data_IF_393679777193
#
_entry.id   IF_393679777193
#
_cell.length_a   1.000
_cell.length_b   1.000
_cell.length_c   1.000
_cell.angle_alpha   90.00
_cell.angle_beta   90.00
_cell.angle_gamma   90.00
#
_symmetry.space_group_name_H-M   'P 1'
#
loop_
_entity.id
_entity.type
_entity.pdbx_description
1 polymer ?
#
# COMPACT_ATOMS: atom_id res chain seq x y z
N UNK A 1 -22.41 20.07 17.33
CA UNK A 1 -21.74 18.54 17.37
C UNK A 1 -21.58 18.38 15.70
N UNK A 2 -20.25 18.32 15.48
CA UNK A 2 -20.21 18.39 14.09
C UNK A 2 -19.82 17.02 13.59
N UNK A 3 -21.01 16.45 12.54
CA UNK A 3 -21.04 15.07 12.13
C UNK A 3 -19.74 15.07 11.25
N UNK A 4 -19.24 13.66 11.59
CA UNK A 4 -18.12 13.68 10.90
C UNK A 4 -18.68 12.55 9.18
N UNK A 5 -18.32 13.70 8.48
CA UNK A 5 -19.02 13.47 6.90
C UNK A 5 -17.74 12.23 6.85
N UNK A 6 -17.72 11.02 6.44
CA UNK A 6 -17.16 10.11 6.14
C UNK A 6 -17.27 10.15 4.58
N UNK A 7 -15.99 10.56 3.81
CA UNK A 7 -15.55 10.60 2.42
C UNK A 7 -15.06 9.35 1.75
N UNK A 8 -14.31 8.45 2.68
CA UNK A 8 -14.12 7.18 1.99
C UNK A 8 -13.36 6.08 2.89
N UNK A 9 -13.80 4.68 2.34
CA UNK A 9 -13.03 3.38 3.17
C UNK A 9 -11.40 2.90 2.33
N UNK A 10 -10.97 2.26 3.00
CA UNK A 10 -9.34 1.87 2.87
C UNK A 10 -9.56 0.32 3.66
N UNK A 11 -9.15 -0.41 2.34
CA UNK A 11 -8.91 -1.87 2.27
C UNK A 11 -7.53 -2.01 2.47
N UNK A 12 -6.88 -3.37 3.14
CA UNK A 12 -6.07 -3.82 3.25
C UNK A 12 -5.41 -5.13 1.98
N UNK A 13 -3.67 -4.67 1.94
CA UNK A 13 -3.04 -6.00 0.63
C UNK A 13 -3.75 -7.34 1.05
N UNK A 14 -4.17 -7.60 -0.65
CA UNK A 14 -4.85 -8.90 -0.66
C UNK A 14 -6.02 -8.89 -0.34
N UNK A 15 -6.78 -8.25 -1.07
CA UNK A 15 -8.35 -8.97 -1.11
C UNK A 15 -9.59 -7.70 -0.15
N UNK A 16 -10.69 -7.10 -0.90
CA UNK A 16 -11.32 -6.10 -0.84
C UNK A 16 -12.39 -6.58 0.67
N UNK A 17 -11.44 -7.96 1.45
CA UNK A 17 -12.11 -8.53 2.68
C UNK A 17 -12.37 -8.01 4.19
N UNK A 18 -11.04 -7.07 4.17
CA UNK A 18 -10.73 -6.40 5.49
C UNK A 18 -10.95 -5.08 5.57
N UNK A 19 -11.76 -4.07 5.80
CA UNK A 19 -11.93 -2.83 5.92
C UNK A 19 -10.66 -2.86 7.45
N UNK A 20 -9.80 -1.81 6.85
CA UNK A 20 -9.10 -1.31 7.62
C UNK A 20 -8.90 0.09 8.55
N UNK A 21 -9.31 0.94 7.05
CA UNK A 21 -9.53 2.19 8.18
C UNK A 21 -10.51 3.30 7.42
N UNK A 22 -11.29 4.20 7.96
CA UNK A 22 -12.45 4.74 7.47
C UNK A 22 -11.75 6.14 7.42
N UNK A 23 -11.88 6.91 5.99
CA UNK A 23 -11.48 8.15 6.09
C UNK A 23 -12.99 9.23 6.12
N UNK A 24 -12.93 10.44 7.45
CA UNK A 24 -13.27 11.15 7.09
C UNK A 24 -12.74 12.50 6.77
N UNK A 25 -13.35 13.78 6.56
CA UNK A 25 -13.02 14.58 5.99
C UNK A 25 -11.59 15.14 6.77
N UNK A 26 -11.73 15.05 7.94
CA UNK A 26 -10.80 15.70 8.84
C UNK A 26 -9.77 14.68 9.44
N UNK A 27 -9.96 13.13 9.80
CA UNK A 27 -9.35 12.37 10.25
C UNK A 27 -9.41 11.21 9.90
N UNK A 28 -8.58 10.15 9.85
CA UNK A 28 -8.51 9.09 9.70
C UNK A 28 -8.74 8.15 10.71
N UNK A 29 -9.75 7.25 10.98
CA UNK A 29 -10.31 6.66 12.20
C UNK A 29 -9.90 4.86 11.19
N UNK A 30 -8.88 3.64 12.33
CA UNK A 30 -8.03 2.74 11.89
C UNK A 30 -8.71 2.36 12.72
N UNK A 31 -9.10 0.81 12.22
CA UNK A 31 -10.56 -0.02 12.67
C UNK A 31 -9.73 -1.10 12.45
N UNK A 32 -8.56 -1.35 11.92
CA UNK A 32 -7.53 -2.80 12.02
C UNK A 32 -6.85 -3.05 13.13
N UNK A 33 -7.79 -3.94 14.27
CA UNK A 33 -6.62 -4.64 15.24
C UNK A 33 -5.86 -5.90 14.04
N UNK A 34 -4.84 -5.97 14.39
CA UNK A 34 -3.79 -6.77 13.78
C UNK A 34 -4.22 -8.58 13.00
N UNK A 35 -5.57 -9.00 13.98
CA UNK A 35 -5.76 -9.92 13.69
C UNK A 35 -7.38 -9.72 12.96
N UNK A 36 -7.21 -10.90 11.91
CA UNK A 36 -8.63 -10.51 11.26
C UNK A 36 -8.98 -11.87 11.57
N UNK A 37 -9.98 -11.49 12.76
CA UNK A 37 -10.91 -12.53 12.88
C UNK A 37 -12.18 -13.45 12.69
N UNK A 38 -12.14 -14.43 12.04
CA UNK A 38 -12.63 -14.70 10.98
C UNK A 38 -14.28 -15.03 10.85
N UNK A 39 -15.05 -14.41 12.01
CA UNK A 39 -16.16 -14.71 12.35
C UNK A 39 -16.99 -13.01 12.16
N UNK A 40 -15.26 -11.91 12.03
CA UNK A 40 -16.29 -10.21 11.40
C UNK A 40 -16.53 -10.19 9.82
N UNK A 41 -15.87 -11.29 9.26
CA UNK A 41 -15.81 -11.23 7.79
C UNK A 41 -17.20 -10.59 7.09
N UNK A 42 -18.61 -11.17 7.94
CA UNK A 42 -19.87 -10.95 7.60
C UNK A 42 -20.08 -9.51 7.70
N UNK A 43 -19.40 -9.04 9.36
CA UNK A 43 -20.50 -7.80 10.13
C UNK A 43 -19.58 -6.78 9.22
N UNK A 44 -18.39 -6.96 9.11
CA UNK A 44 -17.22 -5.87 8.23
C UNK A 44 -18.18 -5.99 7.04
N UNK A 45 -18.44 -6.87 6.17
CA UNK A 45 -19.15 -6.73 4.94
C UNK A 45 -20.45 -6.62 5.11
N UNK A 46 -21.49 -6.56 5.93
CA UNK A 46 -22.47 -5.61 6.17
C UNK A 46 -22.32 -4.18 6.71
N UNK A 47 -21.66 -4.15 7.12
CA UNK A 47 -21.19 -2.44 7.84
C UNK A 47 -20.87 -1.91 6.03
N UNK A 48 -19.50 -2.63 5.89
CA UNK A 48 -18.91 -1.80 4.47
C UNK A 48 -20.32 -1.57 3.16
N UNK A 49 -21.09 -2.27 3.21
CA UNK A 49 -22.35 -2.49 2.24
C UNK A 49 -23.76 -1.20 2.92
N UNK A 50 -23.57 -1.11 3.99
CA UNK A 50 -24.41 -0.16 4.53
C UNK A 50 -23.75 1.11 4.48
N UNK A 51 -22.67 1.49 4.41
CA UNK A 51 -22.02 2.90 4.59
C UNK A 51 -21.94 2.59 2.33
N UNK A 52 -21.91 2.24 2.33
CA UNK A 52 -22.23 2.20 0.35
C UNK A 52 -23.40 3.03 0.05
N UNK A 53 -24.69 2.14 1.05
CA UNK A 53 -26.08 3.20 0.63
C UNK A 53 -25.97 4.44 1.03
N UNK A 54 -25.75 4.44 2.57
CA UNK A 54 -25.77 5.54 3.16
C UNK A 54 -24.64 7.05 2.75
N UNK A 55 -23.83 6.59 1.66
CA UNK A 55 -22.74 7.76 1.78
C UNK A 55 -22.50 7.49 -0.16
N UNK A 56 -23.21 8.21 -0.84
CA UNK A 56 -23.71 8.38 -1.78
C UNK A 56 -21.72 9.25 -3.07
N UNK A 57 -20.81 9.65 -2.00
CA UNK A 57 -19.89 9.92 -2.43
C UNK A 57 -18.62 9.35 -2.12
N UNK A 58 -18.61 7.95 -1.76
CA UNK A 58 -17.97 6.72 -1.06
C UNK A 58 -16.48 6.25 -1.89
N UNK A 59 -15.30 6.99 -1.65
CA UNK A 59 -14.29 6.77 -2.33
C UNK A 59 -13.59 5.34 -1.91
N UNK A 60 -13.47 4.02 -2.49
CA UNK A 60 -12.96 2.83 -1.89
C UNK A 60 -11.28 3.66 -2.49
N UNK A 61 -10.27 3.44 -1.32
CA UNK A 61 -9.05 3.68 -1.62
C UNK A 61 -8.18 2.51 -1.24
N UNK A 62 -7.17 2.48 -1.64
CA UNK A 62 -5.98 1.28 -1.08
C UNK A 62 -4.82 2.44 -0.24
N UNK A 63 -4.00 1.56 0.83
CA UNK A 63 -2.82 2.22 1.44
C UNK A 63 -2.13 3.34 0.65
N UNK A 64 -1.97 2.86 -0.94
CA UNK A 64 -1.19 3.74 -1.74
C UNK A 64 -1.69 5.03 -2.46
N UNK A 65 -3.24 4.82 -2.17
CA UNK A 65 -3.59 6.30 -2.57
C UNK A 65 -3.97 7.28 -1.44
N UNK A 66 -3.59 6.63 0.01
CA UNK A 66 -3.72 7.09 1.05
C UNK A 66 -2.58 7.85 1.10
N UNK A 67 -1.34 7.41 0.50
CA UNK A 67 0.36 8.05 0.43
C UNK A 67 -0.16 8.66 -0.68
N UNK A 68 -0.53 8.63 -2.05
CA UNK A 68 -0.44 9.97 -2.88
C UNK A 68 -1.26 10.84 -2.37
N UNK A 69 -2.00 10.70 -1.77
CA UNK A 69 -2.72 12.17 -0.87
C UNK A 69 -2.05 12.80 -0.40
N UNK A 70 -1.03 12.20 0.82
CA UNK A 70 -0.61 12.81 1.75
C UNK A 70 0.82 13.14 0.58
N UNK A 71 1.11 13.06 -0.02
CA UNK A 71 2.64 13.26 -0.70
C UNK A 71 3.72 12.12 -0.44
N UNK A 72 3.30 11.60 0.34
CA UNK A 72 4.30 10.45 0.98
C UNK A 72 4.80 9.44 -0.32
N UNK A 73 3.57 9.04 -1.36
CA UNK A 73 4.10 8.32 -2.67
C UNK A 73 5.45 8.26 -3.34
N UNK A 74 5.56 9.58 -3.33
CA UNK A 74 6.61 10.50 -4.37
C UNK A 74 7.92 10.05 -3.72
N UNK A 75 7.88 10.27 -2.35
CA UNK A 75 9.60 10.04 -1.45
C UNK A 75 9.44 8.06 -1.41
N UNK A 76 8.17 7.90 -1.01
CA UNK A 76 8.40 6.07 -1.51
C UNK A 76 9.44 5.53 -2.49
N UNK A 77 8.98 6.29 -4.30
CA UNK A 77 9.33 5.65 -4.80
C UNK A 77 10.27 6.30 -5.66
N UNK A 78 10.85 7.33 -5.25
CA UNK A 78 12.38 8.07 -4.92
C UNK A 78 13.58 6.39 -4.38
N UNK A 79 12.74 6.36 -3.20
CA UNK A 79 13.48 5.18 -1.94
C UNK A 79 13.59 4.10 -2.61
N UNK A 80 12.81 3.48 -3.40
CA UNK A 80 12.13 2.04 -4.15
C UNK A 80 13.37 2.29 -5.18
N UNK A 81 13.56 3.53 -6.25
CA UNK A 81 14.65 3.61 -6.83
C UNK A 81 15.83 2.98 -6.67
N UNK A 82 16.11 4.30 -5.33
CA UNK A 82 17.44 3.89 -4.96
C UNK A 82 17.80 2.55 -4.85
N UNK A 83 16.86 1.80 -3.97
CA UNK A 83 17.18 0.36 -3.37
C UNK A 83 16.87 -0.50 -4.77
N UNK A 84 16.43 -0.45 -6.03
CA UNK A 84 16.45 -1.20 -7.09
C UNK A 84 17.82 -0.81 -7.64
N UNK A 85 18.90 0.13 -7.62
CA UNK A 85 20.45 0.42 -8.05
C UNK A 85 21.26 -0.47 -6.63
N UNK A 86 20.96 0.03 -5.43
CA UNK A 86 22.11 -0.23 -4.75
C UNK A 86 21.60 -1.61 -4.31
N UNK A 87 20.65 -2.69 -3.87
CA UNK A 87 21.21 -3.87 -4.45
C UNK A 87 21.31 -4.70 -4.79
N UNK A 88 21.46 -4.47 -6.22
CA UNK A 88 22.53 -4.82 -7.14
C UNK A 88 23.92 -4.91 -7.15
N UNK A 89 24.28 -3.62 -6.69
CA UNK A 89 25.30 -3.26 -6.79
C UNK A 89 26.26 -3.61 -5.12
N UNK A 90 25.53 -3.48 -4.22
CA UNK A 90 25.67 -4.15 -2.92
C UNK A 90 25.97 -5.42 -3.38
N UNK A 91 25.13 -6.44 -3.79
CA UNK A 91 25.36 -7.82 -4.00
C UNK A 91 26.58 -8.50 -4.98
N UNK A 92 27.26 -7.54 -6.37
CA UNK A 92 27.90 -7.91 -6.81
C UNK A 92 29.00 -7.27 -6.07
N UNK A 93 29.77 -6.87 -5.59
CA UNK A 93 30.45 -6.39 -4.52
C UNK A 93 30.83 -7.27 -3.21
N UNK A 94 29.84 -7.84 -2.75
CA UNK A 94 30.05 -9.09 -2.11
C UNK A 94 29.99 -10.13 -2.33
N UNK A 95 29.60 -10.52 -3.67
CA UNK A 95 29.84 -11.57 -4.75
C UNK A 95 31.58 -11.84 -4.99
N UNK A 96 32.05 -10.56 -5.48
CA UNK A 96 33.28 -10.70 -5.97
C UNK A 96 34.49 -11.00 -4.22
N UNK A 97 34.01 -9.77 -3.53
CA UNK A 97 35.15 -10.27 -2.18
C UNK A 97 34.75 -11.56 -1.93
N UNK A 98 33.78 -12.43 -1.65
CA UNK A 98 33.36 -13.63 -1.84
C UNK A 98 34.39 -14.73 -2.44
N UNK A 99 34.45 -14.28 -3.57
CA UNK A 99 35.31 -14.91 -4.46
C UNK A 99 34.05 -15.53 -5.76
N UNK A 100 33.56 -15.02 -5.71
CA UNK A 100 32.00 -15.89 -6.66
C UNK A 100 31.73 -16.52 -6.16
N UNK A 101 31.02 -16.70 -5.12
CA UNK A 101 30.25 -17.66 -4.15
C UNK A 101 28.36 -17.24 -4.59
N UNK A 102 27.71 -17.83 -5.44
CA UNK A 102 26.76 -16.96 -5.32
C UNK A 102 25.47 -17.24 -4.32
N UNK A 103 25.62 -17.20 -3.25
CA UNK A 103 24.61 -18.03 -2.67
C UNK A 103 23.59 -16.46 -2.16
N UNK A 104 24.17 -15.64 -2.21
CA UNK A 104 23.48 -14.42 -1.54
C UNK A 104 23.29 -13.61 -3.28
N UNK A 105 23.53 -13.55 -4.06
CA UNK A 105 22.62 -13.14 -5.84
C UNK A 105 21.42 -13.75 -5.36
N UNK A 106 20.78 -15.32 -5.18
CA UNK A 106 19.70 -15.77 -4.70
C UNK A 106 18.50 -14.63 -4.32
N UNK A 107 19.13 -14.27 -3.23
CA UNK A 107 18.12 -12.58 -2.60
C UNK A 107 17.75 -11.45 -3.41
N UNK A 108 18.77 -11.38 -4.35
CA UNK A 108 18.57 -10.16 -5.39
C UNK A 108 17.17 -10.72 -5.95
N UNK A 109 17.45 -12.46 -7.01
CA UNK A 109 15.85 -12.54 -7.24
C UNK A 109 14.99 -12.55 -6.51
N UNK A 110 15.09 -13.04 -5.42
CA UNK A 110 13.73 -12.24 -4.44
C UNK A 110 13.58 -11.38 -4.35
N UNK A 111 13.48 -10.17 -4.51
CA UNK A 111 13.97 -9.18 -3.96
C UNK A 111 13.45 -8.10 -4.67
N UNK A 112 14.17 -8.23 -5.84
CA UNK A 112 14.30 -7.29 -7.14
C UNK A 112 12.83 -7.16 -7.90
N UNK A 113 12.09 -8.80 -8.02
CA UNK A 113 10.90 -8.63 -8.73
C UNK A 113 10.34 -7.73 -7.66
N UNK A 114 10.08 -7.91 -6.81
CA UNK A 114 8.85 -6.96 -5.83
C UNK A 114 9.34 -6.11 -5.51
N UNK A 115 10.85 -4.77 -5.87
CA UNK A 115 10.51 -3.91 -5.89
C UNK A 115 10.41 -3.29 -7.24
N UNK A 116 10.33 -3.88 -8.86
CA UNK A 116 9.58 -3.36 -10.03
C UNK A 116 8.31 -3.69 -9.55
N UNK A 117 8.16 -4.30 -9.44
CA UNK A 117 6.28 -4.48 -9.20
C UNK A 117 5.89 -3.22 -8.43
N UNK A 118 6.59 -2.46 -7.56
CA UNK A 118 6.39 -1.64 -6.40
C UNK A 118 6.69 -0.59 -6.99
N UNK A 119 7.70 -0.38 -7.83
CA UNK A 119 8.20 1.10 -8.97
C UNK A 119 6.80 1.09 -9.98
N UNK A 120 6.05 0.22 -10.04
CA UNK A 120 4.89 -0.16 -11.11
C UNK A 120 3.89 0.65 -10.65
N UNK A 121 3.42 -0.29 -9.64
CA UNK A 121 2.12 0.66 -8.81
C UNK A 121 2.31 1.85 -8.52
N UNK A 122 3.57 2.42 -7.83
CA UNK A 122 3.40 3.44 -7.54
C UNK A 122 3.64 4.78 -8.62
N UNK A 123 4.19 4.05 -9.66
CA UNK A 123 4.18 4.93 -10.47
C UNK A 123 2.68 5.31 -11.28
N UNK A 124 2.16 4.31 -11.76
CA UNK A 124 0.59 4.07 -12.14
C UNK A 124 -0.24 5.28 -11.10
N UNK A 125 0.08 5.08 -9.86
CA UNK A 125 -0.69 5.85 -8.84
C UNK A 125 -0.54 7.24 -8.62
N UNK A 126 0.98 7.65 -8.71
CA UNK A 126 1.38 9.25 -8.78
C UNK A 126 1.18 9.44 -10.57
N UNK A 127 0.61 9.12 -11.46
CA UNK A 127 0.42 9.69 -12.59
C UNK A 127 -1.29 9.72 -12.21
N UNK A 128 -2.02 9.21 -12.14
CA UNK A 128 -3.32 9.07 -11.24
C UNK A 128 -4.06 10.44 -10.67
N UNK A 129 -2.93 10.87 -9.69
CA UNK A 129 -2.88 11.89 -8.82
C UNK A 129 -2.04 13.12 -9.21
N UNK A 130 -2.03 13.09 -9.97
CA UNK A 130 -1.18 14.64 -10.91
C UNK A 130 -2.30 15.00 -12.30
N UNK A 131 -3.25 13.60 -12.47
CA UNK A 131 -4.32 14.18 -13.50
C UNK A 131 -5.68 14.56 -12.62
N UNK A 132 -5.34 14.82 -11.54
CA UNK A 132 -6.57 15.59 -10.95
C UNK A 132 -6.20 16.77 -10.49
#
# INVERSE_FOLDING_TARGET
MTFWKITGIVYGFNEKEILRKIVTRNKIITIGSGKSYPLFKSDTKQFVDFLKSEVTELKIKDEWDLWAEKGYLIWAYRINTVLLVLVPLVTIIISIIEGGKPKKLLLVFVILPKLIIYQFVMAGKIKKNRSI
#
